data_IF_735544969011
#
_entry.id   IF_735544969011
#
_cell.length_a   1.000
_cell.length_b   1.000
_cell.length_c   1.000
_cell.angle_alpha   90.00
_cell.angle_beta   90.00
_cell.angle_gamma   90.00
#
_symmetry.space_group_name_H-M   'P 1'
#
loop_
_entity.id
_entity.type
_entity.pdbx_description
1 polymer ?
#
# COMPACT_ATOMS: atom_id res chain seq x y z
N UNK A 1 0.48 6.90 -25.55
CA UNK A 1 0.03 5.47 -25.36
C UNK A 1 -1.49 5.17 -25.01
N UNK A 2 -2.27 4.60 -25.37
CA UNK A 2 -3.24 3.75 -24.90
C UNK A 2 -3.41 2.75 -23.77
N UNK A 3 -3.79 3.20 -22.54
CA UNK A 3 -3.60 2.51 -21.09
C UNK A 3 -5.14 2.17 -21.06
N UNK A 4 -5.13 0.48 -20.95
CA UNK A 4 -6.50 0.23 -20.44
C UNK A 4 -6.15 -0.11 -18.80
N UNK A 5 -6.78 -0.08 -17.58
CA UNK A 5 -6.84 -0.50 -16.29
C UNK A 5 -7.47 -1.14 -16.28
N UNK A 6 -8.16 -2.28 -15.71
CA UNK A 6 -8.39 -2.96 -15.26
C UNK A 6 -8.52 -3.54 -13.31
N UNK A 7 -9.51 -3.33 -13.01
CA UNK A 7 -9.74 -3.61 -11.33
C UNK A 7 -10.21 -4.06 -11.20
N UNK A 8 -10.22 -5.13 -9.86
CA UNK A 8 -11.25 -6.26 -9.62
C UNK A 8 -12.74 -6.35 -9.07
N UNK A 9 -13.46 -6.75 -9.14
CA UNK A 9 -14.75 -7.43 -9.50
C UNK A 9 -15.52 -6.49 -7.92
N UNK A 10 -14.82 -5.93 -7.15
CA UNK A 10 -15.57 -5.41 -5.42
C UNK A 10 -15.59 -4.58 -5.23
N UNK A 11 -14.40 -3.84 -5.72
CA UNK A 11 -14.49 -2.00 -5.41
C UNK A 11 -14.69 -1.05 -6.79
N UNK A 12 -15.45 -0.21 -6.41
CA UNK A 12 -15.90 1.05 -7.57
C UNK A 12 -14.39 1.98 -7.45
N UNK A 13 -14.35 2.72 -9.36
CA UNK A 13 -13.44 3.52 -8.96
C UNK A 13 -14.28 4.96 -9.67
N UNK A 14 -14.00 5.89 -9.10
CA UNK A 14 -13.42 6.57 -8.14
C UNK A 14 -13.57 5.91 -6.91
N UNK A 15 -12.34 5.32 -5.76
CA UNK A 15 -12.34 4.64 -4.58
C UNK A 15 -13.11 5.10 -3.77
N UNK A 16 -14.39 5.25 -3.81
CA UNK A 16 -15.30 5.58 -2.61
C UNK A 16 -15.80 4.44 -1.78
N UNK A 17 -15.16 3.54 -1.97
CA UNK A 17 -15.32 2.40 -0.68
C UNK A 17 -14.36 1.98 -0.29
N UNK A 18 -13.22 2.71 -0.25
CA UNK A 18 -11.45 2.75 0.27
C UNK A 18 -11.17 1.44 -0.82
N UNK A 19 -10.14 0.81 -0.58
CA UNK A 19 -9.08 -0.09 -1.23
C UNK A 19 -7.54 0.76 -2.05
N UNK A 20 -6.42 -0.07 -1.39
CA UNK A 20 -5.74 0.55 -1.18
C UNK A 20 -5.00 0.88 -3.00
N UNK A 21 -5.08 -0.10 -3.79
CA UNK A 21 -5.41 -0.63 -5.17
C UNK A 21 -5.94 -0.11 -5.95
N UNK A 22 -7.35 0.34 -5.66
CA UNK A 22 -7.79 1.38 -6.50
C UNK A 22 -7.48 2.68 -6.46
N UNK A 23 -7.12 3.42 -4.58
CA UNK A 23 -6.40 4.51 -4.62
C UNK A 23 -5.40 4.67 -5.63
N UNK A 24 -4.42 3.90 -5.85
CA UNK A 24 -3.26 3.67 -6.44
C UNK A 24 -3.12 4.01 -7.75
N UNK A 25 -4.06 2.78 -8.20
CA UNK A 25 -4.32 2.87 -9.63
C UNK A 25 -5.03 3.96 -10.56
N UNK A 26 -5.83 4.71 -9.58
CA UNK A 26 -6.52 5.68 -9.49
C UNK A 26 -5.96 7.41 -10.06
N UNK A 27 -5.14 7.46 -8.98
CA UNK A 27 -4.36 8.41 -8.97
C UNK A 27 -2.70 8.47 -9.97
N UNK A 28 -2.84 7.29 -10.18
CA UNK A 28 -1.45 6.97 -11.52
C UNK A 28 -2.25 7.16 -12.78
N UNK A 29 -3.65 6.29 -13.00
CA UNK A 29 -4.49 7.28 -13.92
C UNK A 29 -4.17 8.72 -14.52
N UNK A 30 -4.34 9.29 -13.52
CA UNK A 30 -4.63 10.79 -13.59
C UNK A 30 -3.12 11.38 -14.00
N UNK A 31 -1.99 10.79 -13.50
CA UNK A 31 -0.86 10.98 -13.54
C UNK A 31 -0.92 10.71 -15.25
N UNK A 32 -1.25 9.40 -15.60
CA UNK A 32 -0.92 9.28 -17.50
C UNK A 32 -1.57 9.88 -18.10
N UNK A 33 -2.49 10.18 -17.70
CA UNK A 33 -3.58 11.57 -18.45
C UNK A 33 -2.96 12.58 -18.78
N UNK A 34 -2.25 13.14 -17.15
CA UNK A 34 -1.70 14.62 -17.35
C UNK A 34 -0.34 14.53 -18.60
N UNK A 35 0.45 13.31 -19.05
CA UNK A 35 1.59 13.11 -19.24
C UNK A 35 1.03 13.11 -20.84
N UNK A 36 -0.44 13.37 -21.31
CA UNK A 36 -1.01 12.56 -22.29
C UNK A 36 -0.75 11.41 -23.34
N UNK A 37 -1.07 10.25 -21.87
CA UNK A 37 -1.46 9.39 -22.46
C UNK A 37 -3.21 9.04 -22.36
N UNK A 38 -3.74 8.52 -23.70
CA UNK A 38 -5.19 8.06 -23.55
C UNK A 38 -5.65 6.65 -22.29
N UNK A 39 -6.29 7.43 -21.46
CA UNK A 39 -6.76 6.34 -20.02
C UNK A 39 -8.00 5.98 -20.29
N UNK A 40 -8.11 4.45 -20.23
CA UNK A 40 -9.28 3.83 -19.90
C UNK A 40 -9.33 3.00 -18.46
N UNK A 41 -10.44 3.39 -17.62
CA UNK A 41 -10.37 2.54 -16.48
C UNK A 41 -11.77 1.59 -16.40
N UNK A 42 -11.71 0.29 -16.22
CA UNK A 42 -12.33 -0.46 -16.38
C UNK A 42 -12.79 -1.09 -14.51
N UNK A 43 -13.71 -0.82 -14.13
CA UNK A 43 -13.84 -1.22 -12.87
C UNK A 43 -15.50 -1.55 -12.29
N UNK A 44 -16.00 -2.37 -11.11
CA UNK A 44 -17.32 -2.58 -10.42
C UNK A 44 -18.20 -1.38 -10.89
N UNK A 45 -19.20 -1.71 -11.42
CA UNK A 45 -20.67 -0.41 -11.83
C UNK A 45 -21.27 -0.43 -10.49
N UNK A 46 -21.70 0.58 -9.85
CA UNK A 46 -22.51 1.08 -8.74
C UNK A 46 -23.80 1.29 -8.92
N UNK A 47 -24.75 1.38 -7.98
CA UNK A 47 -25.91 1.46 -8.86
C UNK A 47 -26.07 2.93 -9.47
N UNK A 48 -25.77 4.02 -8.61
CA UNK A 48 -25.80 5.09 -9.53
C UNK A 48 -25.26 5.95 -10.07
N UNK A 49 -24.13 4.93 -10.78
CA UNK A 49 -23.39 5.46 -12.00
C UNK A 49 -23.73 4.96 -12.98
N UNK A 50 -23.52 5.45 -14.22
CA UNK A 50 -23.53 5.24 -15.71
C UNK A 50 -22.68 4.28 -15.77
N UNK A 51 -22.50 3.56 -17.23
CA UNK A 51 -22.20 2.77 -17.51
C UNK A 51 -20.38 2.95 -18.28
N UNK A 52 -20.54 3.93 -18.60
CA UNK A 52 -19.30 4.69 -19.33
C UNK A 52 -19.33 6.40 -18.71
N UNK A 53 -18.53 7.03 -18.89
CA UNK A 53 -18.15 8.69 -18.58
C UNK A 53 -16.80 9.03 -18.61
N UNK A 54 -16.35 10.23 -18.70
CA UNK A 54 -15.30 10.61 -18.73
C UNK A 54 -15.24 11.50 -17.82
N UNK A 55 -14.60 11.35 -16.99
CA UNK A 55 -14.13 11.98 -15.63
C UNK A 55 -12.84 12.57 -15.85
N UNK A 56 -12.76 13.72 -15.36
CA UNK A 56 -10.82 13.93 -15.25
C UNK A 56 -10.07 13.68 -16.47
N UNK A 57 -10.60 13.34 -17.50
CA UNK A 57 -10.60 13.33 -18.60
C UNK A 57 -10.18 11.42 -18.84
N UNK A 58 -10.43 11.19 -18.08
CA UNK A 58 -10.11 9.80 -17.73
C UNK A 58 -11.55 8.93 -18.71
N UNK A 59 -11.81 7.61 -19.66
CA UNK A 59 -12.47 6.98 -19.50
C UNK A 59 -12.67 6.18 -18.71
N UNK A 60 -14.23 5.77 -17.78
CA UNK A 60 -14.56 4.53 -17.10
C UNK A 60 -16.05 3.87 -17.86
N UNK A 61 -15.20 2.83 -17.69
CA UNK A 61 -16.19 1.84 -18.25
C UNK A 61 -16.65 0.97 -17.18
N UNK A 62 -18.14 0.91 -16.72
CA UNK A 62 -17.94 0.18 -15.49
C UNK A 62 -18.96 -0.98 -16.10
N UNK A 63 -18.35 -2.32 -14.94
CA UNK A 63 -18.93 -3.46 -15.65
C UNK A 63 -19.54 -4.09 -14.20
N UNK A 64 -21.32 -4.93 -14.28
CA UNK A 64 -21.56 -5.78 -13.73
C UNK A 64 -20.56 -6.43 -12.21
N UNK A 65 -19.93 -5.73 -11.08
CA UNK A 65 -19.34 -6.41 -10.12
C UNK A 65 -20.42 -7.58 -9.08
N UNK A 66 -19.81 -7.59 -7.92
CA UNK A 66 -20.45 -8.29 -6.96
C UNK A 66 -19.48 -7.74 -5.41
N UNK A 67 -20.72 -7.78 -4.33
CA UNK A 67 -20.00 -7.55 -3.07
C UNK A 67 -18.95 -9.06 -3.03
N UNK A 68 -17.93 -8.49 -1.95
CA UNK A 68 -16.64 -9.39 -1.84
C UNK A 68 -17.49 -10.56 -0.77
N UNK A 69 -16.97 -11.68 -0.81
CA UNK A 69 -18.03 -12.89 -0.52
C UNK A 69 -16.41 -13.31 0.93
N UNK A 70 -17.17 -14.03 1.94
CA UNK A 70 -15.69 -14.40 3.03
C UNK A 70 -15.28 -15.78 2.52
N UNK A 71 -15.53 -16.11 1.67
CA UNK A 71 -14.96 -17.63 0.91
C UNK A 71 -14.17 -17.69 -0.04
N UNK A 72 -12.78 -17.34 0.10
CA UNK A 72 -11.96 -17.26 -1.08
C UNK A 72 -12.12 -18.45 -2.32
N UNK A 73 -12.83 -19.38 -2.87
CA UNK A 73 -13.87 -19.76 -3.79
C UNK A 73 -14.88 -19.51 -4.35
N UNK A 74 -15.28 -18.49 -3.78
CA UNK A 74 -16.72 -17.56 -4.23
C UNK A 74 -15.93 -16.46 -4.53
N UNK A 75 -14.90 -15.64 -4.18
CA UNK A 75 -14.42 -14.68 -4.35
C UNK A 75 -13.33 -14.96 -5.68
N UNK A 76 -12.66 -15.71 -5.80
CA UNK A 76 -12.24 -16.68 -7.14
C UNK A 76 -13.32 -16.59 -8.22
N UNK A 77 -14.25 -17.14 -8.33
CA UNK A 77 -15.22 -17.74 -9.03
C UNK A 77 -16.48 -16.02 -9.49
N UNK A 78 -16.51 -15.50 -8.59
CA UNK A 78 -16.83 -14.22 -8.79
C UNK A 78 -16.14 -13.33 -9.90
N UNK A 79 -14.67 -13.18 -9.24
CA UNK A 79 -13.64 -12.67 -9.92
C UNK A 79 -13.80 -13.38 -11.53
N UNK A 80 -13.70 -14.78 -11.98
CA UNK A 80 -14.07 -15.02 -13.07
C UNK A 80 -15.35 -14.61 -13.96
N UNK A 81 -16.20 -14.56 -13.24
CA UNK A 81 -17.77 -14.15 -14.10
C UNK A 81 -17.32 -12.88 -14.46
N UNK A 82 -16.84 -12.16 -13.66
CA UNK A 82 -16.02 -10.37 -13.82
C UNK A 82 -15.04 -10.44 -15.16
N UNK A 83 -14.59 -11.24 -14.87
CA UNK A 83 -13.46 -11.23 -15.75
C UNK A 83 -14.02 -11.45 -17.47
N UNK A 84 -14.74 -12.52 -17.46
CA UNK A 84 -15.43 -12.82 -18.84
C UNK A 84 -16.70 -11.58 -19.06
N UNK A 85 -16.87 -11.39 -17.96
CA UNK A 85 -17.65 -9.91 -18.62
C UNK A 85 -16.81 -8.76 -19.04
N UNK A 86 -16.00 -8.62 -18.57
CA UNK A 86 -14.84 -7.09 -18.97
C UNK A 86 -14.25 -7.54 -20.09
N UNK A 87 -13.54 -9.02 -20.40
CA UNK A 87 -12.56 -8.99 -21.56
C UNK A 87 -14.36 -8.65 -22.90
N UNK A 88 -15.44 -8.89 -22.72
CA UNK A 88 -16.43 -8.40 -23.66
C UNK A 88 -16.70 -6.98 -24.21
N UNK A 89 -15.69 -6.28 -23.25
CA UNK A 89 -15.78 -4.64 -23.65
C UNK A 89 -14.25 -4.03 -23.42
N UNK A 90 -13.51 -4.94 -23.41
CA UNK A 90 -12.32 -4.32 -23.47
C UNK A 90 -12.07 -3.45 -25.05
N UNK A 91 -11.41 -2.23 -24.72
CA UNK A 91 -11.09 -1.45 -26.03
C UNK A 91 -9.52 -1.85 -26.54
N UNK A 92 -9.19 -1.67 -27.79
CA UNK A 92 -7.78 -1.62 -28.12
C UNK A 92 -7.14 -1.11 -27.12
N UNK A 93 -5.90 -1.82 -26.90
CA UNK A 93 -5.04 -0.67 -26.20
C UNK A 93 -3.47 -0.99 -26.45
N UNK A 94 -2.60 -0.33 -25.92
CA UNK A 94 -0.82 -0.79 -26.28
C UNK A 94 -0.79 -1.58 -25.27
N UNK A 95 -1.25 -1.09 -23.77
CA UNK A 95 -0.75 -1.72 -22.60
C UNK A 95 -2.12 -1.84 -21.42
N UNK A 96 -2.28 -3.48 -20.99
CA UNK A 96 -3.55 -3.39 -20.60
C UNK A 96 -3.11 -4.20 -19.28
N UNK A 97 -3.25 -3.44 -18.16
CA UNK A 97 -3.02 -3.84 -16.58
C UNK A 97 -4.58 -3.98 -16.26
N UNK A 98 -3.92 -4.87 -14.93
CA UNK A 98 -5.05 -5.94 -14.33
C UNK A 98 -4.38 -6.24 -12.89
N UNK A 99 -5.26 -6.13 -11.74
CA UNK A 99 -4.83 -6.71 -11.01
C UNK A 99 -5.83 -8.36 -10.47
N UNK A 100 -6.76 -8.14 -11.68
CA UNK A 100 -7.43 -9.51 -11.54
C UNK A 100 -6.80 -10.87 -11.92
N UNK A 101 -7.41 -12.29 -10.85
CA UNK A 101 -7.04 -13.35 -11.16
C UNK A 101 -7.07 -14.00 -12.73
N UNK A 102 -8.34 -13.95 -13.11
CA UNK A 102 -8.40 -14.32 -14.25
C UNK A 102 -8.38 -14.12 -15.40
N UNK A 103 -8.45 -12.37 -15.66
CA UNK A 103 -8.00 -11.86 -16.88
C UNK A 103 -6.73 -12.03 -17.27
N UNK A 104 -5.76 -11.97 -16.92
CA UNK A 104 -4.25 -12.89 -17.65
C UNK A 104 -4.85 -13.79 -18.12
N UNK A 105 -5.78 -14.76 -17.74
CA UNK A 105 -5.61 -16.10 -18.31
C UNK A 105 -6.12 -15.76 -20.03
N UNK A 106 -7.40 -15.02 -19.98
CA UNK A 106 -8.53 -15.02 -20.44
C UNK A 106 -8.07 -13.86 -22.13
N UNK A 107 -7.59 -13.23 -21.91
CA UNK A 107 -6.81 -12.56 -22.88
C UNK A 107 -5.80 -13.30 -23.59
N UNK A 108 -6.41 -12.99 -24.89
CA UNK A 108 -5.58 -13.92 -25.64
C UNK A 108 -5.26 -12.62 -27.42
N UNK A 109 -6.17 -12.39 -27.33
CA UNK A 109 -5.99 -10.86 -28.50
C UNK A 109 -5.32 -9.91 -28.12
N UNK A 110 -4.08 -9.95 -29.08
CA UNK A 110 -2.94 -8.82 -28.63
C UNK A 110 -3.56 -7.53 -28.95
N UNK A 111 -4.32 -7.26 -29.76
CA UNK A 111 -4.87 -6.13 -29.84
C UNK A 111 -5.22 -5.20 -29.03
N UNK A 112 -5.73 -6.30 -27.74
CA UNK A 112 -6.31 -5.43 -26.15
C UNK A 112 -5.13 -5.01 -25.64
N UNK A 113 -3.99 -4.97 -26.13
CA UNK A 113 -2.97 -4.82 -25.16
C UNK A 113 -1.65 -5.70 -24.71
N UNK A 114 -0.56 -5.14 -24.39
CA UNK A 114 0.10 -6.12 -23.58
C UNK A 114 -0.02 -6.36 -22.45
N UNK A 115 -0.09 -7.30 -21.58
CA UNK A 115 -0.79 -7.89 -20.92
C UNK A 115 0.16 -7.62 -19.33
N UNK A 116 0.32 -6.75 -18.72
CA UNK A 116 0.98 -6.04 -17.70
C UNK A 116 -0.12 -6.65 -16.11
N UNK A 117 0.82 -7.60 -15.41
CA UNK A 117 0.10 -8.14 -14.12
C UNK A 117 0.45 -7.72 -13.22
N UNK A 118 -0.57 -6.62 -12.33
CA UNK A 118 -0.09 -6.03 -10.77
C UNK A 118 -0.63 -7.23 -9.84
N UNK A 119 0.73 -7.23 -9.59
CA UNK A 119 0.80 -8.33 -8.14
C UNK A 119 0.96 -7.68 -6.86
N UNK A 120 -0.22 -6.90 -6.48
CA UNK A 120 -0.02 -6.37 -5.14
C UNK A 120 -0.54 -7.32 -3.57
N UNK A 121 0.36 -8.41 -3.67
CA UNK A 121 0.58 -9.53 -2.83
C UNK A 121 1.02 -10.23 -3.03
N UNK A 122 1.41 -10.93 -1.77
CA UNK A 122 2.26 -12.44 -1.82
C UNK A 122 1.38 -13.42 -2.92
N UNK A 123 1.93 -13.72 -3.82
CA UNK A 123 1.30 -14.85 -4.60
C UNK A 123 1.20 -16.37 -3.85
N UNK A 124 -0.18 -16.88 -4.24
CA UNK A 124 -0.54 -18.10 -3.95
C UNK A 124 -0.54 -18.86 -4.87
N UNK A 125 0.44 -19.08 -5.76
CA UNK A 125 0.18 -20.43 -6.50
C UNK A 125 -0.43 -19.80 -8.13
N UNK A 126 -0.42 -18.84 -8.05
CA UNK A 126 -1.47 -18.03 -9.31
C UNK A 126 -0.35 -17.77 -10.66
N UNK A 127 0.91 -17.18 -10.00
CA UNK A 127 1.65 -16.35 -11.71
C UNK A 127 2.36 -17.66 -12.32
N UNK A 128 2.64 -18.77 -11.63
CA UNK A 128 2.66 -20.02 -12.64
C UNK A 128 2.19 -19.86 -13.62
N UNK A 129 1.18 -19.86 -13.90
CA UNK A 129 0.28 -19.78 -15.28
C UNK A 129 -0.41 -18.71 -16.00
N UNK A 130 0.41 -17.57 -15.38
CA UNK A 130 0.64 -16.00 -16.14
C UNK A 130 1.44 -16.03 -17.47
N UNK A 131 1.43 -17.48 -18.23
CA UNK A 131 2.45 -17.52 -19.50
C UNK A 131 2.31 -16.35 -20.20
N UNK A 132 1.09 -15.61 -20.42
CA UNK A 132 0.87 -14.66 -21.67
C UNK A 132 1.50 -13.22 -20.96
N UNK A 133 1.87 -13.25 -19.79
CA UNK A 133 1.52 -11.80 -19.34
C UNK A 133 3.10 -10.97 -19.74
N UNK A 134 2.99 -10.12 -20.50
CA UNK A 134 4.01 -9.61 -20.75
C UNK A 134 5.34 -8.81 -19.34
N UNK A 135 4.74 -8.29 -18.29
CA UNK A 135 5.29 -8.19 -17.56
C UNK A 135 4.84 -8.64 -15.82
N UNK A 136 5.28 -8.80 -14.72
CA UNK A 136 4.96 -9.12 -13.87
C UNK A 136 5.25 -7.80 -12.89
N UNK A 137 4.25 -6.92 -12.37
CA UNK A 137 4.69 -5.84 -11.77
C UNK A 137 4.47 -6.43 -9.89
N UNK A 138 5.35 -5.93 -9.52
CA UNK A 138 5.94 -5.85 -7.92
C UNK A 138 5.65 -4.11 -7.28
N UNK A 139 5.20 -4.27 -6.01
CA UNK A 139 5.44 -3.07 -5.44
C UNK A 139 6.23 -3.12 -4.44
N UNK A 140 6.59 -4.14 -4.03
CA UNK A 140 8.69 -4.03 -3.25
C UNK A 140 9.18 -5.02 -4.26
N UNK A 141 10.32 -5.42 -3.56
CA UNK A 141 11.73 -6.15 -3.65
C UNK A 141 11.08 -7.67 -2.96
N UNK A 142 10.73 -7.46 -2.36
CA UNK A 142 9.55 -8.85 -1.21
C UNK A 142 9.03 -9.33 -2.21
N UNK A 143 7.88 -8.51 -2.80
CA UNK A 143 7.05 -9.62 -3.61
C UNK A 143 7.70 -9.72 -5.04
N UNK A 144 8.75 -8.98 -5.26
CA UNK A 144 9.48 -9.51 -6.70
C UNK A 144 9.95 -10.79 -6.46
N UNK A 145 10.94 -10.65 -5.36
CA UNK A 145 11.46 -12.21 -4.82
C UNK A 145 10.34 -13.49 -4.54
N UNK A 146 8.91 -13.24 -3.62
CA UNK A 146 8.18 -13.98 -3.95
C UNK A 146 7.40 -14.11 -5.18
N UNK A 147 7.47 -13.40 -6.04
CA UNK A 147 7.39 -13.71 -7.57
C UNK A 147 8.20 -14.92 -8.08
N UNK A 148 9.49 -14.32 -7.96
CA UNK A 148 10.35 -15.52 -8.59
C UNK A 148 10.86 -16.97 -7.98
N UNK A 149 10.52 -16.74 -7.11
CA UNK A 149 10.32 -17.49 -5.54
C UNK A 149 9.14 -18.91 -6.68
N UNK A 150 8.25 -18.47 -6.66
CA UNK A 150 7.12 -19.01 -7.22
C UNK A 150 6.88 -19.66 -8.65
N UNK A 151 7.56 -18.82 -9.23
CA UNK A 151 6.96 -18.95 -10.76
C UNK A 151 8.66 -18.52 -11.87
N UNK A 152 9.84 -19.32 -10.95
CA UNK A 152 11.60 -19.09 -11.76
C UNK A 152 11.18 -18.67 -13.27
N UNK A 153 10.67 -18.93 -13.76
CA UNK A 153 10.78 -19.19 -15.59
C UNK A 153 10.19 -17.71 -15.52
N UNK A 154 9.65 -16.96 -14.73
CA UNK A 154 9.25 -15.24 -15.11
C UNK A 154 10.14 -14.31 -14.60
N UNK A 155 11.15 -15.15 -13.85
CA UNK A 155 12.16 -13.90 -13.27
C UNK A 155 12.29 -12.73 -14.50
N UNK A 156 12.86 -12.59 -15.57
CA UNK A 156 13.18 -11.73 -16.92
C UNK A 156 11.91 -11.05 -17.04
N UNK A 157 10.45 -11.41 -16.81
CA UNK A 157 9.52 -10.46 -16.75
C UNK A 157 8.81 -9.53 -15.32
N UNK A 158 9.99 -9.65 -14.03
CA UNK A 158 9.26 -9.09 -13.06
C UNK A 158 10.53 -7.61 -13.25
N UNK A 159 8.74 -6.65 -12.95
CA UNK A 159 9.83 -5.48 -12.45
C UNK A 159 9.19 -4.84 -11.47
N UNK A 160 10.06 -4.37 -10.41
CA UNK A 160 9.48 -3.80 -9.41
C UNK A 160 9.66 -2.19 -9.01
N UNK A 161 8.27 -1.97 -9.17
CA UNK A 161 7.57 -0.43 -9.11
C UNK A 161 6.43 -0.43 -8.04
N UNK A 162 6.94 0.63 -7.45
CA UNK A 162 6.69 1.09 -5.99
C UNK A 162 4.83 1.87 -6.12
N UNK A 163 4.45 1.60 -5.04
CA UNK A 163 3.32 2.60 -4.73
C UNK A 163 3.70 3.90 -4.55
N UNK A 164 3.12 4.80 -5.40
CA UNK A 164 3.04 6.35 -4.81
C UNK A 164 2.36 6.42 -3.57
N UNK A 165 2.58 7.79 -3.49
CA UNK A 165 2.16 8.21 -2.05
C UNK A 165 2.37 9.77 -2.28
N UNK A 166 0.70 10.13 -1.37
CA UNK A 166 0.28 11.81 -2.07
C UNK A 166 1.75 12.43 -1.34
N UNK A 167 1.70 13.60 -1.97
CA UNK A 167 2.58 14.60 -1.76
C UNK A 167 1.83 15.40 -0.42
N UNK A 168 2.13 16.06 0.37
CA UNK A 168 1.84 16.72 1.07
C UNK A 168 1.01 18.02 0.83
N UNK A 169 -0.56 17.96 1.07
CA UNK A 169 -1.20 19.17 0.67
C UNK A 169 -0.87 20.41 1.54
N UNK A 170 -0.39 20.44 2.64
CA UNK A 170 0.26 21.53 3.35
C UNK A 170 1.41 21.89 3.28
N UNK A 171 2.14 21.16 2.37
CA UNK A 171 4.18 21.76 1.97
C UNK A 171 4.88 21.23 2.93
N UNK A 172 5.95 21.82 2.93
CA UNK A 172 6.90 21.39 3.52
C UNK A 172 6.53 20.97 5.43
N UNK A 173 6.80 19.86 5.82
CA UNK A 173 6.48 19.45 7.09
C UNK A 173 7.12 20.13 8.28
N UNK A 174 6.90 20.39 9.28
CA UNK A 174 7.51 21.45 10.18
C UNK A 174 8.36 20.37 11.11
N UNK A 175 9.70 20.59 11.45
CA UNK A 175 10.39 20.67 11.95
C UNK A 175 10.32 19.77 13.44
N UNK A 176 10.97 18.78 13.60
CA UNK A 176 10.20 17.78 14.37
C UNK A 176 10.51 17.83 15.90
N UNK A 177 11.23 18.80 16.32
CA UNK A 177 11.25 19.80 17.55
C UNK A 177 10.09 20.43 17.34
N UNK A 178 9.62 21.38 16.72
CA UNK A 178 8.28 22.03 17.01
C UNK A 178 6.76 21.02 16.92
N UNK A 179 6.81 19.67 16.57
CA UNK A 179 6.09 18.60 16.52
C UNK A 179 5.79 18.01 18.51
N UNK A 180 4.51 17.57 18.51
CA UNK A 180 3.83 16.88 19.96
C UNK A 180 4.77 15.54 19.97
N UNK A 181 5.27 15.38 21.04
CA UNK A 181 5.91 14.18 21.67
C UNK A 181 4.87 13.27 21.71
N UNK A 182 4.37 12.55 20.42
CA UNK A 182 3.07 11.88 20.29
C UNK A 182 4.00 11.12 19.54
N UNK A 183 3.69 9.64 20.00
CA UNK A 183 3.77 8.20 19.41
C UNK A 183 2.42 7.57 18.53
N UNK A 184 2.62 8.00 17.19
CA UNK A 184 1.59 7.50 16.47
C UNK A 184 1.65 6.37 15.96
N UNK A 185 -0.17 5.33 15.86
CA UNK A 185 -0.15 4.70 14.92
C UNK A 185 -0.99 4.85 13.77
N UNK A 186 -0.93 4.44 12.96
CA UNK A 186 -2.29 4.55 11.72
C UNK A 186 -2.23 3.46 10.72
N UNK A 187 -3.51 2.76 11.08
CA UNK A 187 -3.49 1.20 10.60
C UNK A 187 -4.83 0.44 11.16
N UNK A 188 -5.26 -0.71 10.81
CA UNK A 188 -6.08 -1.36 10.76
C UNK A 188 -5.76 -1.73 12.27
N UNK A 189 -6.61 -1.52 13.57
CA UNK A 189 -6.75 -2.39 14.63
C UNK A 189 -6.80 -4.03 14.50
N UNK A 190 -5.95 -4.81 14.37
CA UNK A 190 -5.57 -6.36 14.14
C UNK A 190 -4.82 -6.60 15.03
N UNK A 191 -4.65 -8.28 15.18
CA UNK A 191 -3.48 -8.50 15.81
C UNK A 191 -2.26 -8.69 14.33
N UNK A 192 -2.62 -9.12 13.17
CA UNK A 192 -1.52 -8.87 12.61
C UNK A 192 -0.24 -7.61 12.57
N UNK A 193 -1.48 -6.74 13.19
CA UNK A 193 -0.59 -5.36 12.60
C UNK A 193 0.20 -5.07 14.44
N UNK A 194 0.33 -6.05 14.98
CA UNK A 194 0.91 -5.91 16.38
C UNK A 194 0.72 -4.24 17.12
N UNK A 195 -0.66 -3.91 17.19
CA UNK A 195 -0.90 -2.92 18.14
C UNK A 195 -1.08 -3.35 19.81
N UNK A 196 -1.17 -4.62 19.81
CA UNK A 196 -0.63 -4.73 21.08
C UNK A 196 0.41 -5.04 22.01
N UNK A 197 1.38 -5.08 21.16
CA UNK A 197 2.80 -4.76 20.82
C UNK A 197 3.45 -3.34 21.20
N UNK A 198 2.60 -2.58 20.34
CA UNK A 198 2.71 -0.98 20.39
C UNK A 198 2.25 -0.84 22.11
N UNK A 199 1.41 -1.26 22.57
CA UNK A 199 0.55 -0.67 23.47
C UNK A 199 1.48 -1.42 24.92
N UNK A 200 2.23 -2.76 24.71
CA UNK A 200 2.53 -3.62 25.79
C UNK A 200 4.07 -2.39 25.99
N UNK A 201 4.48 -2.32 24.87
CA UNK A 201 5.91 -1.76 24.64
C UNK A 201 5.89 -0.40 25.67
N UNK A 202 4.63 0.50 24.91
CA UNK A 202 4.13 1.53 25.73
C UNK A 202 4.46 1.85 27.50
N UNK A 203 4.01 0.77 28.04
CA UNK A 203 3.02 0.89 29.08
C UNK A 203 4.22 0.41 29.76
N UNK A 204 5.12 -0.23 29.49
CA UNK A 204 6.43 -1.30 30.01
C UNK A 204 7.34 -0.64 29.99
N UNK A 205 7.31 0.76 29.24
CA UNK A 205 8.34 2.03 29.23
C UNK A 205 8.76 2.49 30.54
N UNK A 206 10.11 3.33 30.66
CA UNK A 206 10.37 3.93 31.71
C UNK A 206 9.88 5.00 31.73
N UNK A 207 9.12 5.30 33.08
CA UNK A 207 9.07 6.97 33.43
C UNK A 207 9.90 7.85 32.60
N UNK A 208 10.84 8.13 32.73
CA UNK A 208 12.05 8.43 32.71
C UNK A 208 12.10 8.99 31.15
N UNK A 209 11.90 7.66 30.32
CA UNK A 209 11.89 8.26 28.61
C UNK A 209 10.95 8.97 27.91
N UNK A 210 9.30 8.06 28.53
CA UNK A 210 8.30 8.54 28.36
C UNK A 210 7.25 9.56 28.97
N UNK A 211 7.92 10.27 29.87
CA UNK A 211 7.61 11.50 30.65
C UNK A 211 6.58 12.09 29.95
N UNK A 212 6.56 13.04 29.02
CA UNK A 212 5.98 14.03 28.31
C UNK A 212 5.09 13.69 26.95
N UNK A 213 5.51 12.19 26.77
CA UNK A 213 5.28 11.25 25.34
C UNK A 213 3.63 10.79 25.84
N UNK A 214 2.26 11.12 24.65
CA UNK A 214 1.55 10.40 24.66
C UNK A 214 1.15 9.16 23.48
N UNK A 215 0.55 8.60 23.51
CA UNK A 215 0.15 7.40 22.45
C UNK A 215 -1.39 7.82 21.25
N UNK A 216 -1.05 7.67 20.03
CA UNK A 216 -2.22 7.72 19.80
C UNK A 216 -2.34 6.73 18.45
N UNK A 217 -3.31 5.67 18.83
CA UNK A 217 -3.99 4.86 17.72
C UNK A 217 -4.94 5.11 16.85
N UNK A 218 -5.11 5.23 15.55
CA UNK A 218 -5.93 5.67 14.71
C UNK A 218 -6.00 4.65 13.79
N UNK A 219 -7.32 3.92 13.56
CA UNK A 219 -7.83 3.32 12.22
C UNK A 219 -8.76 2.31 12.79
N UNK A 220 -9.27 1.48 12.09
CA UNK A 220 -11.00 0.75 11.81
C UNK A 220 -10.19 -0.14 12.92
N UNK A 221 -10.65 -0.95 14.09
CA UNK A 221 -11.10 -2.28 14.54
C UNK A 221 -12.16 -2.93 13.91
N UNK A 222 -12.94 -2.34 13.63
CA UNK A 222 -14.23 -3.50 12.66
C UNK A 222 -14.20 -4.12 12.05
N UNK A 223 -14.65 -5.43 12.02
CA UNK A 223 -14.34 -6.41 10.84
C UNK A 223 -14.48 -6.25 9.37
N UNK A 224 -15.71 -5.55 9.00
CA UNK A 224 -16.05 -4.91 7.68
C UNK A 224 -14.90 -4.18 7.26
N UNK A 225 -13.95 -3.42 7.79
CA UNK A 225 -12.96 -3.05 7.48
C UNK A 225 -11.79 -3.64 7.19
N UNK A 226 -11.89 -5.02 7.83
CA UNK A 226 -10.69 -5.55 7.94
C UNK A 226 -9.81 -5.82 9.09
N UNK A 227 -10.31 -5.13 10.16
CA UNK A 227 -9.95 -4.58 11.77
C UNK A 227 -10.51 -6.34 12.52
N UNK A 228 -9.54 -6.07 13.74
CA UNK A 228 -9.66 -7.66 14.51
C UNK A 228 -10.87 -8.05 14.99
N UNK A 229 -12.11 -6.63 14.96
CA UNK A 229 -13.46 -7.01 15.80
C UNK A 229 -12.98 -6.53 16.92
N UNK A 230 -14.56 -6.50 17.40
CA UNK A 230 -14.79 -6.04 19.23
C UNK A 230 -14.00 -7.05 19.95
N UNK A 231 -13.84 -7.84 19.88
CA UNK A 231 -12.91 -9.13 20.86
C UNK A 231 -11.53 -8.15 21.00
N UNK A 232 -10.93 -8.57 19.85
CA UNK A 232 -9.30 -7.53 20.01
C UNK A 232 -9.36 -6.17 20.51
N UNK A 233 -10.56 -5.36 20.59
CA UNK A 233 -10.82 -3.94 20.51
C UNK A 233 -10.79 -3.79 22.16
N UNK A 234 -11.32 -4.97 22.86
CA UNK A 234 -11.99 -4.95 23.86
C UNK A 234 -10.68 -5.22 24.88
N UNK A 235 -9.55 -6.13 24.71
CA UNK A 235 -8.61 -6.69 25.32
C UNK A 235 -7.34 -5.32 25.07
N UNK A 236 -7.63 -4.67 24.08
CA UNK A 236 -6.54 -3.48 24.01
C UNK A 236 -7.31 -2.19 25.10
N UNK A 237 -8.71 -2.05 24.75
CA UNK A 237 -8.95 -0.93 25.70
C UNK A 237 -8.77 -1.67 27.48
N UNK A 238 -8.87 -2.87 27.77
CA UNK A 238 -8.61 -3.27 29.23
C UNK A 238 -6.99 -3.12 29.21
N UNK A 239 -6.24 -3.38 28.47
CA UNK A 239 -5.17 -3.34 28.74
C UNK A 239 -4.71 -1.76 29.71
N UNK A 240 -5.16 -0.52 28.43
CA UNK A 240 -4.91 0.31 28.31
C UNK A 240 -5.69 1.09 29.24
N UNK A 241 -6.76 1.30 29.95
CA UNK A 241 -7.33 1.54 31.07
C UNK A 241 -6.93 1.47 32.54
N UNK A 242 -6.02 -0.11 32.44
CA UNK A 242 -5.02 -0.38 33.88
C UNK A 242 -4.50 -0.07 33.60
N UNK A 243 -3.50 1.13 32.89
CA UNK A 243 -2.20 1.35 33.01
C UNK A 243 -1.65 2.32 32.47
N UNK A 244 -2.75 3.70 31.41
CA UNK A 244 -2.22 4.72 30.97
C UNK A 244 -2.98 5.72 30.69
N UNK A 245 -3.50 6.58 30.98
CA UNK A 245 -4.01 7.36 30.47
C UNK A 245 -3.40 8.69 29.77
N UNK A 246 -2.18 8.00 28.64
CA UNK A 246 -1.84 8.93 27.90
C UNK A 246 -1.56 8.10 26.28
N UNK A 247 -2.74 7.02 26.24
CA UNK A 247 -2.69 6.17 25.68
C UNK A 247 -4.44 6.59 24.80
N UNK A 248 -4.61 7.13 23.70
CA UNK A 248 -6.03 7.33 23.18
C UNK A 248 -5.88 6.11 21.36
N UNK A 249 -6.95 5.92 22.22
CA UNK A 249 -8.04 5.51 20.69
C UNK A 249 -8.88 6.13 19.98
N UNK A 250 -8.34 6.81 18.75
CA UNK A 250 -8.88 7.84 18.41
C UNK A 250 -10.31 7.48 17.28
N UNK A 251 -10.10 5.84 16.70
CA UNK A 251 -11.11 5.31 16.29
C UNK A 251 -10.58 5.97 14.66
N UNK A 252 -11.18 5.56 13.69
CA UNK A 252 -11.65 5.84 12.30
C UNK A 252 -11.61 7.61 11.88
N UNK A 253 -10.34 7.86 11.28
CA UNK A 253 -10.64 8.72 10.53
C UNK A 253 -10.12 8.57 9.05
N UNK A 254 -11.03 8.84 8.15
CA UNK A 254 -11.23 8.81 6.72
C UNK A 254 -10.96 9.87 6.09
N UNK A 255 -11.35 11.38 6.94
CA UNK A 255 -10.88 12.64 6.08
C UNK A 255 -9.20 12.66 5.92
N UNK A 256 -8.86 12.52 4.52
CA UNK A 256 -7.85 13.16 4.46
C UNK A 256 -7.20 14.38 4.81
N UNK A 257 -7.45 15.13 4.73
CA UNK A 257 -7.01 16.73 5.61
C UNK A 257 -6.92 16.07 7.02
N UNK A 258 -7.56 15.63 7.87
CA UNK A 258 -7.63 15.43 9.42
C UNK A 258 -6.40 14.52 9.82
N UNK A 259 -6.13 13.38 8.61
CA UNK A 259 -5.42 12.31 8.73
C UNK A 259 -3.71 13.11 8.61
N UNK A 260 -3.65 13.83 7.66
CA UNK A 260 -2.58 15.01 7.71
C UNK A 260 -2.28 15.54 8.48
N UNK A 261 -2.99 16.61 8.99
CA UNK A 261 -2.77 17.14 10.29
C UNK A 261 -2.09 16.44 11.37
N UNK A 262 -2.92 15.07 11.75
CA UNK A 262 -2.39 14.08 12.82
C UNK A 262 -0.58 13.80 12.39
N UNK A 263 -0.23 13.13 11.34
CA UNK A 263 0.75 12.82 10.89
C UNK A 263 1.63 13.97 11.04
N UNK A 264 1.74 15.30 10.87
CA UNK A 264 2.20 16.43 11.23
C UNK A 264 2.59 16.59 12.28
N UNK A 265 1.57 16.39 13.32
CA UNK A 265 1.53 16.83 14.70
C UNK A 265 2.35 15.81 15.37
N UNK A 266 3.15 14.28 15.14
CA UNK A 266 3.12 13.66 15.77
C UNK A 266 4.71 13.74 15.49
N UNK A 267 6.04 13.05 16.34
CA UNK A 267 7.64 13.08 16.47
C UNK A 267 7.76 11.55 15.63
N UNK A 268 6.92 10.57 16.35
CA UNK A 268 7.45 9.17 15.74
C UNK A 268 6.37 8.67 15.51
N UNK A 269 6.18 8.09 14.48
CA UNK A 269 5.48 7.23 13.85
C UNK A 269 5.65 5.45 14.13
N UNK A 270 5.20 4.19 14.94
CA UNK A 270 5.26 3.41 15.22
C UNK A 270 4.30 2.24 14.66
N UNK A 271 5.07 1.61 13.48
CA UNK A 271 4.36 0.48 12.72
C UNK A 271 4.80 -1.00 12.59
N UNK A 272 4.29 -1.71 13.99
CA UNK A 272 4.54 -3.00 14.70
C UNK A 272 4.24 -3.70 14.03
N UNK A 273 3.87 -4.23 12.50
CA UNK A 273 3.36 -4.92 12.12
C UNK A 273 3.77 -6.58 11.55
N UNK A 274 3.09 -7.32 12.30
CA UNK A 274 3.55 -9.24 12.13
C UNK A 274 3.72 -10.22 11.02
N UNK A 275 2.95 -8.92 9.90
CA UNK A 275 2.63 -9.60 8.93
C UNK A 275 2.93 -9.55 7.74
N UNK A 276 3.94 -11.06 8.21
CA UNK A 276 4.87 -11.49 7.44
C UNK A 276 5.16 -11.69 5.83
N UNK A 277 3.83 -12.06 5.28
CA UNK A 277 3.23 -12.59 4.29
C UNK A 277 1.84 -11.70 3.92
N UNK A 278 1.68 -10.74 5.08
CA UNK A 278 0.54 -10.28 4.68
C UNK A 278 0.83 -8.54 4.82
N UNK A 279 1.81 -8.06 4.55
CA UNK A 279 2.44 -6.38 4.27
C UNK A 279 3.30 -6.64 2.66
N UNK A 280 2.79 -6.16 1.82
CA UNK A 280 3.26 -6.37 0.48
C UNK A 280 4.10 -5.10 0.36
N UNK A 281 4.10 -3.85 0.67
CA UNK A 281 4.69 -2.31 1.19
C UNK A 281 4.68 -1.87 1.99
N UNK A 282 3.65 -1.42 2.37
CA UNK A 282 3.66 -0.81 3.43
C UNK A 282 3.78 1.17 3.19
N UNK A 283 2.39 1.47 2.96
CA UNK A 283 2.00 2.64 2.24
C UNK A 283 1.74 3.53 3.79
N UNK A 284 1.65 2.92 5.02
CA UNK A 284 1.09 4.05 6.36
C UNK A 284 2.36 4.63 6.91
N UNK A 285 3.70 3.62 6.72
CA UNK A 285 5.13 4.43 7.45
C UNK A 285 5.23 5.30 5.96
N UNK A 286 5.11 4.87 4.92
CA UNK A 286 5.77 5.78 3.77
C UNK A 286 4.68 6.64 3.85
N UNK A 287 3.53 6.90 3.79
CA UNK A 287 2.68 8.69 4.48
C UNK A 287 3.33 8.94 5.48
N UNK A 288 3.79 8.54 6.46
CA UNK A 288 4.36 9.53 7.44
C UNK A 288 5.65 9.96 7.77
N UNK A 289 6.66 9.35 6.23
CA UNK A 289 7.60 9.64 6.50
C UNK A 289 7.56 11.04 5.30
N UNK A 290 6.00 11.25 4.66
CA UNK A 290 6.06 12.10 3.49
C UNK A 290 6.01 13.68 4.79
N UNK A 291 5.31 13.19 5.69
CA UNK A 291 4.41 14.48 6.78
C UNK A 291 5.96 14.69 7.65
N UNK A 292 6.93 13.67 7.40
CA UNK A 292 8.31 14.38 8.34
C UNK A 292 7.96 13.29 9.54
N UNK A 293 7.38 12.63 10.44
CA UNK A 293 7.50 12.13 11.19
C UNK A 293 9.11 10.95 10.90
N UNK A 294 9.28 10.92 12.40
CA UNK A 294 10.39 9.63 12.66
C UNK A 294 9.68 8.60 12.49
N UNK A 295 10.29 7.41 11.81
CA UNK A 295 9.37 6.25 11.37
C UNK A 295 10.34 4.84 12.13
N UNK A 296 9.59 4.04 12.56
CA UNK A 296 10.39 2.75 13.71
C UNK A 296 9.05 1.81 12.93
N UNK A 297 9.44 0.64 12.09
CA UNK A 297 8.91 -0.15 11.68
C UNK A 297 9.30 -1.65 12.11
N UNK A 298 8.81 -2.39 12.30
CA UNK A 298 8.89 -4.15 12.61
C UNK A 298 10.32 -4.71 10.97
N UNK A 299 10.83 -5.54 11.08
CA UNK A 299 12.43 -5.97 10.39
C UNK A 299 11.44 -6.97 9.58
N UNK A 300 10.52 -6.21 8.34
CA UNK A 300 9.51 -7.09 7.37
C UNK A 300 10.22 -6.38 5.76
N UNK A 301 10.93 -7.30 4.95
CA UNK A 301 11.58 -7.58 4.37
C UNK A 301 10.68 -6.21 3.20
N UNK A 302 9.53 -5.86 3.00
CA UNK A 302 8.98 -5.07 2.32
C UNK A 302 9.39 -3.47 2.20
N UNK A 303 9.50 -3.14 4.20
CA UNK A 303 10.37 -2.22 3.98
C UNK A 303 11.86 -1.72 3.92
N UNK A 304 12.49 -2.77 3.69
CA UNK A 304 13.78 -2.61 2.91
C UNK A 304 13.88 -1.96 1.57
N UNK A 305 12.64 -1.52 1.15
CA UNK A 305 13.11 -0.95 -0.09
C UNK A 305 13.18 0.84 0.03
N UNK A 306 12.67 1.28 1.07
CA UNK A 306 12.23 2.68 1.83
C UNK A 306 13.24 2.90 3.44
N UNK A 307 13.28 1.94 3.68
CA UNK A 307 13.93 1.81 5.61
C UNK A 307 15.25 1.66 5.39
N UNK A 308 16.07 2.61 5.64
CA UNK A 308 17.38 1.77 6.29
C UNK A 308 17.64 1.93 7.78
N UNK A 309 17.78 1.01 8.55
CA UNK A 309 18.01 1.55 9.86
C UNK A 309 18.68 2.10 10.33
N UNK A 310 18.34 3.45 11.15
CA UNK A 310 19.08 4.48 11.54
C UNK A 310 19.55 5.55 10.88
N UNK A 311 19.38 5.86 9.37
CA UNK A 311 19.28 6.31 8.33
C UNK A 311 18.32 7.25 8.05
N UNK A 312 16.80 6.55 7.75
CA UNK A 312 16.00 6.90 6.59
C UNK A 312 14.61 6.54 7.52
N UNK A 313 14.67 5.59 8.73
CA UNK A 313 13.67 4.95 9.99
C UNK A 313 14.64 4.31 11.20
N UNK A 314 13.58 3.61 11.69
CA UNK A 314 14.22 3.09 12.57
C UNK A 314 13.81 1.49 12.76
N UNK A 315 14.52 0.51 13.07
CA UNK A 315 13.74 -0.82 12.67
C UNK A 315 13.70 -1.66 13.99
N UNK A 316 13.05 -2.60 14.03
CA UNK A 316 13.21 -3.50 15.56
C UNK A 316 12.86 -4.91 15.23
N UNK A 317 13.94 -5.83 15.62
CA UNK A 317 13.37 -7.25 15.54
C UNK A 317 11.81 -7.66 16.23
N UNK A 318 10.97 -7.89 15.49
CA UNK A 318 9.44 -8.68 15.84
C UNK A 318 9.63 -10.13 15.56
N UNK A 319 10.92 -11.10 15.29
CA UNK A 319 11.11 -12.45 15.69
C UNK A 319 12.07 -12.13 16.80
N UNK A 320 12.42 -11.36 17.73
CA UNK A 320 12.98 -11.77 18.56
C UNK A 320 12.25 -12.98 19.65
N UNK A 321 12.49 -13.51 20.48
CA UNK A 321 11.80 -14.39 21.75
C UNK A 321 11.01 -13.32 22.58
N UNK A 322 11.19 -11.99 22.79
CA UNK A 322 10.54 -10.87 23.22
C UNK A 322 10.08 -9.55 22.24
N UNK A 323 9.64 -9.93 21.39
CA UNK A 323 9.19 -8.90 20.38
C UNK A 323 8.48 -7.33 21.24
N UNK A 324 8.26 -7.73 22.18
CA UNK A 324 7.17 -6.34 22.45
C UNK A 324 8.88 -5.37 23.74
N UNK A 325 9.69 -6.38 24.09
CA UNK A 325 10.67 -5.88 24.84
C UNK A 325 11.45 -5.41 23.72
N UNK A 326 12.12 -6.07 22.73
CA UNK A 326 12.63 -5.68 21.48
C UNK A 326 12.03 -4.10 20.99
N UNK A 327 10.54 -4.06 20.45
CA UNK A 327 9.69 -2.60 20.21
C UNK A 327 10.53 -1.59 21.52
N UNK A 328 10.19 -1.89 22.54
CA UNK A 328 10.00 -0.98 23.90
C UNK A 328 11.31 -0.26 24.09
N UNK A 329 12.60 -1.73 24.15
CA UNK A 329 14.11 -0.63 23.75
C UNK A 329 14.83 -0.38 22.69
N UNK A 330 13.78 -0.20 21.46
CA UNK A 330 14.09 0.59 20.39
C UNK A 330 13.59 1.59 20.52
N UNK A 331 12.02 1.99 20.67
CA UNK A 331 11.45 3.19 21.32
C UNK A 331 12.19 3.81 22.12
N UNK A 332 12.49 3.79 23.91
CA UNK A 332 13.18 4.44 24.23
C UNK A 332 14.78 4.93 23.65
N UNK A 333 15.35 3.73 23.15
CA UNK A 333 16.62 4.91 22.53
C UNK A 333 16.32 5.84 21.81
N UNK A 334 15.40 5.66 20.67
CA UNK A 334 15.17 6.75 19.59
C UNK A 334 14.24 7.84 20.50
N UNK A 335 13.68 7.69 21.38
CA UNK A 335 12.97 9.16 22.10
C UNK A 335 13.84 9.79 23.23
N UNK A 336 14.50 9.28 23.42
CA UNK A 336 15.86 9.69 24.38
C UNK A 336 16.88 10.43 23.37
N UNK A 337 17.07 10.34 21.98
CA UNK A 337 17.97 11.13 21.05
C UNK A 337 17.33 12.12 20.38
N UNK A 338 16.83 13.11 20.54
CA UNK A 338 15.94 14.19 19.75
C UNK A 338 17.45 14.42 18.80
N UNK A 339 18.28 14.57 19.08
CA UNK A 339 19.14 14.77 17.74
C UNK A 339 19.19 13.56 16.55
N UNK A 340 19.20 12.47 16.71
CA UNK A 340 18.85 11.31 15.87
C UNK A 340 17.81 11.18 15.65
N UNK A 341 16.94 11.29 16.27
CA UNK A 341 15.42 11.44 15.77
C UNK A 341 14.93 12.70 14.69
N UNK A 342 15.25 13.24 14.86
CA UNK A 342 15.52 14.60 13.74
C UNK A 342 16.18 14.60 12.37
N UNK A 343 17.11 14.11 12.58
CA UNK A 343 18.44 13.48 11.56
C UNK A 343 17.34 12.13 10.59
N UNK A 344 16.82 11.34 11.52
CA UNK A 344 16.20 10.58 10.65
C UNK A 344 14.99 10.71 10.39
N UNK A 345 14.26 11.73 10.82
CA UNK A 345 12.82 12.21 10.51
C UNK A 345 12.92 13.04 8.81
N UNK A 346 14.25 13.70 8.88
CA UNK A 346 14.68 14.48 8.10
C UNK A 346 14.70 13.38 6.58
N UNK A 347 15.79 12.71 6.57
CA UNK A 347 16.68 11.90 5.84
C UNK A 347 14.82 10.81 5.47
N UNK A 348 14.33 10.11 6.34
CA UNK A 348 13.02 9.83 5.70
C UNK A 348 12.42 10.83 4.79
N UNK A 349 12.34 11.86 4.94
CA UNK A 349 11.34 12.41 4.36
C UNK A 349 11.49 12.92 3.13
N UNK A 350 13.08 13.10 2.79
CA UNK A 350 13.54 13.36 1.27
C UNK A 350 13.68 11.86 0.95
N UNK A 351 13.45 11.11 1.49
CA UNK A 351 13.54 9.43 1.11
C UNK A 351 12.65 9.24 0.23
N UNK A 352 11.07 9.60 1.29
CA UNK A 352 9.70 9.54 0.55
C UNK A 352 9.41 10.13 -0.80
N UNK A 353 10.21 11.54 -0.73
CA UNK A 353 10.25 12.35 -2.48
C UNK A 353 9.99 11.09 -3.72
N UNK A 354 10.90 10.02 -3.83
CA UNK A 354 11.18 9.35 -4.48
C UNK A 354 10.23 8.54 -5.37
N UNK A 355 9.20 8.94 -4.34
CA UNK A 355 7.91 7.58 -4.33
C UNK A 355 6.57 8.86 -4.62
N UNK A 356 6.97 10.06 -4.91
CA UNK A 356 5.66 10.73 -5.42
C UNK A 356 5.29 10.13 -6.48
N UNK A 357 3.73 10.92 -6.51
CA UNK A 357 3.00 9.98 -7.86
C UNK A 357 3.86 10.55 -9.19
N UNK A 358 4.07 11.97 -9.11
CA UNK A 358 4.81 12.06 -10.43
C UNK A 358 6.37 11.13 -11.15
N UNK A 359 6.78 10.51 -9.97
CA UNK A 359 8.03 9.90 -10.18
C UNK A 359 7.52 8.54 -10.24
N UNK A 360 6.45 8.00 -9.88
CA UNK A 360 6.36 6.29 -9.71
C UNK A 360 5.47 6.44 -10.95
N UNK A 361 4.82 7.24 -11.61
CA UNK A 361 3.76 7.28 -13.20
C UNK A 361 5.21 7.25 -13.88
N UNK A 362 6.52 8.25 -13.86
CA UNK A 362 7.60 7.97 -14.71
C UNK A 362 7.62 7.07 -15.48
N UNK A 363 8.00 5.90 -13.68
CA UNK A 363 8.75 4.47 -13.64
C UNK A 363 7.82 3.51 -14.57
N UNK A 364 7.07 3.83 -14.03
CA UNK A 364 5.55 2.71 -15.04
C UNK A 364 5.48 3.26 -16.61
N UNK A 365 5.40 4.33 -16.85
CA UNK A 365 5.92 5.05 -18.55
C UNK A 365 7.35 4.70 -19.04
N UNK A 366 8.33 4.40 -18.33
CA UNK A 366 9.49 3.97 -19.37
C UNK A 366 9.59 2.32 -19.19
N UNK A 367 8.30 1.71 -18.10
CA UNK A 367 8.43 0.00 -18.40
C UNK A 367 7.55 -0.06 -19.39
N UNK A 368 6.46 0.79 -19.76
CA UNK A 368 5.24 0.12 -20.48
C UNK A 368 6.19 0.66 -22.30
N UNK A 369 6.61 1.43 -21.88
CA UNK A 369 7.83 1.93 -23.55
C UNK A 369 8.64 0.71 -23.57
N UNK A 370 9.16 0.52 -22.62
CA UNK A 370 10.06 -1.13 -22.81
C UNK A 370 9.47 -2.18 -23.66
N UNK A 371 8.59 -2.31 -23.05
CA UNK A 371 6.92 -3.49 -23.75
C UNK A 371 6.45 -3.40 -24.94
N UNK A 372 7.06 -1.93 -25.20
CA UNK A 372 5.92 -1.84 -26.37
C UNK A 372 7.31 -1.79 -27.76
N UNK A 373 8.51 -1.03 -27.37
CA UNK A 373 9.85 -1.17 -28.34
C UNK A 373 10.24 -2.68 -28.10
N UNK A 374 10.16 -3.28 -27.44
CA UNK A 374 10.26 -5.15 -27.50
C UNK A 374 9.57 -5.63 -28.74
N UNK A 375 8.65 -5.01 -28.61
CA UNK A 375 7.65 -5.69 -29.91
C UNK A 375 7.82 -5.70 -31.13
N UNK A 376 8.50 -4.23 -31.57
CA UNK A 376 9.07 -3.87 -32.69
C UNK A 376 10.24 -4.04 -33.22
N UNK A 377 11.13 -5.17 -32.74
CA UNK A 377 12.33 -5.25 -33.18
C UNK A 377 12.07 -6.76 -33.57
N UNK A 378 12.22 -7.19 -35.08
CA UNK A 378 11.62 -7.96 -35.90
C UNK A 378 12.58 -9.59 -34.90
N UNK A 379 12.34 -10.45 -34.01
CA UNK A 379 13.13 -11.66 -34.26
C UNK A 379 13.97 -11.87 -34.77
N UNK A 380 15.64 -11.60 -35.06
CA UNK A 380 16.63 -11.45 -35.45
C UNK A 380 16.93 -12.61 -35.24
N UNK A 381 16.52 -13.76 -35.11
CA UNK A 381 17.44 -15.10 -35.15
C UNK A 381 16.40 -16.54 -34.83
N UNK A 382 16.18 -17.08 -35.80
CA UNK A 382 15.33 -18.40 -35.68
C UNK A 382 16.42 -19.64 -36.77
#
# INVERSE_FOLDING_TARGET
>A
MKITIVLGAFLPVPPTMGGAVEKVWYGLAQQFRQRGHDVVMVSRKMPDQPREEIADGIRHLRVPGFNAPRSLIWLKFLDLLYSIRVRRFLPPADILVTNTFWLPLLVRDRTLGRVYVHVGRYPKGQVRFYRRAARLQAPSSAIARAIAAEAPQFSGKISVIPYPVPEPAAGTPPSISNRQKVILYVGRIHPEKGVHLLVDAFIRGTRAAFTDWKMMIVGPAESRFGGGGTEYLFRLKRSIAKSDERITLAGSIFDPAALEKILRSARLFVYPSLAERGESFGLAPLEAMTQGCAVLVSKLDCFGDFIQGGETGFVFDHRSSSPAESLRAKMESVVSDEALLARVAEAGHLKSAEYSPSRVADLFIADFSSLIQDADVPNRSR
#
